data_IF_292163583103
#
_entry.id   IF_292163583103
#
_cell.length_a   1.000
_cell.length_b   1.000
_cell.length_c   1.000
_cell.angle_alpha   90.00
_cell.angle_beta   90.00
_cell.angle_gamma   90.00
#
_symmetry.space_group_name_H-M   'P 1'
#
loop_
_entity.id
_entity.type
_entity.pdbx_description
1 polymer ?
#
# COMPACT_ATOMS: atom_id res chain seq x y z
N UNK A 1 -18.62 -8.66 2.56
CA UNK A 1 -17.06 -7.87 1.35
C UNK A 1 -18.24 -8.42 0.04
N UNK A 2 -18.09 -9.62 -0.37
CA UNK A 2 -18.78 -10.14 -1.55
C UNK A 2 -20.27 -9.05 -2.00
N UNK A 3 -21.07 -8.87 -0.63
CA UNK A 3 -22.58 -7.63 -1.17
C UNK A 3 -21.94 -6.30 -1.28
N UNK A 4 -20.92 -6.15 -1.12
CA UNK A 4 -20.34 -4.42 -0.98
C UNK A 4 -19.65 -4.80 -2.44
N UNK A 5 -19.20 -5.82 -2.85
CA UNK A 5 -18.70 -5.65 -4.70
C UNK A 5 -20.01 -5.35 -5.60
N UNK A 6 -21.00 -5.93 -5.13
CA UNK A 6 -22.53 -6.40 -5.82
C UNK A 6 -23.21 -4.69 -6.10
N UNK A 7 -22.89 -4.19 -5.10
CA UNK A 7 -23.70 -2.58 -5.18
C UNK A 7 -22.81 -1.76 -6.09
N UNK A 8 -21.58 -1.83 -6.75
CA UNK A 8 -20.29 -1.08 -7.09
C UNK A 8 -20.19 -0.87 -8.45
N UNK A 9 -21.08 -2.27 -8.88
CA UNK A 9 -20.76 -2.31 -10.99
C UNK A 9 -21.75 -1.68 -11.68
N UNK A 10 -22.95 -0.64 -10.41
CA UNK A 10 -24.11 -0.18 -11.57
C UNK A 10 -23.49 1.10 -12.51
N UNK A 11 -22.42 2.09 -11.39
CA UNK A 11 -22.23 3.31 -11.97
C UNK A 11 -21.24 3.97 -12.53
N UNK A 12 -20.06 3.17 -13.03
CA UNK A 12 -18.38 3.58 -13.23
C UNK A 12 -18.62 2.82 -14.71
N UNK A 13 -19.45 2.15 -15.15
CA UNK A 13 -19.63 1.31 -16.72
C UNK A 13 -19.93 1.98 -17.48
N UNK A 14 -20.57 3.40 -17.44
CA UNK A 14 -21.50 4.10 -18.14
C UNK A 14 -20.68 5.01 -19.33
N UNK A 15 -19.20 4.31 -19.76
CA UNK A 15 -18.42 5.18 -21.08
C UNK A 15 -18.35 4.27 -22.28
N UNK A 16 -19.36 4.80 -22.99
CA UNK A 16 -18.55 4.00 -24.59
C UNK A 16 -17.28 3.96 -25.10
N UNK A 17 -16.32 3.18 -24.88
CA UNK A 17 -15.14 2.17 -25.24
C UNK A 17 -15.30 0.79 -24.61
N UNK A 18 -15.12 -0.09 -25.46
CA UNK A 18 -14.50 -1.52 -25.51
C UNK A 18 -13.17 -1.62 -24.70
N UNK A 19 -12.53 -0.34 -25.20
CA UNK A 19 -11.25 -0.42 -24.89
C UNK A 19 -10.98 0.14 -23.46
N UNK A 20 -11.42 0.42 -22.86
CA UNK A 20 -11.31 1.26 -21.42
C UNK A 20 -11.73 -0.18 -21.10
N UNK A 21 -13.17 -1.03 -21.17
CA UNK A 21 -13.28 -2.10 -20.48
C UNK A 21 -11.97 -3.09 -20.41
N UNK A 22 -11.46 -3.26 -21.82
CA UNK A 22 -9.84 -4.47 -21.67
C UNK A 22 -8.99 -3.69 -20.93
N UNK A 23 -8.45 -2.00 -21.20
CA UNK A 23 -7.37 -1.81 -20.24
C UNK A 23 -7.44 -1.43 -18.69
N UNK A 24 -8.85 -1.61 -18.24
CA UNK A 24 -9.07 -1.39 -16.98
C UNK A 24 -9.37 -3.18 -16.80
N UNK A 25 -9.75 -4.11 -17.28
CA UNK A 25 -9.72 -5.38 -16.76
C UNK A 25 -8.32 -6.00 -16.52
N UNK A 26 -7.89 -5.90 -17.64
CA UNK A 26 -6.34 -6.50 -17.82
C UNK A 26 -5.29 -6.04 -16.88
N UNK A 27 -5.86 -4.48 -16.69
CA UNK A 27 -4.76 -3.96 -15.95
C UNK A 27 -4.61 -4.34 -13.99
N UNK A 28 -6.11 -4.78 -13.83
CA UNK A 28 -6.36 -5.16 -12.44
C UNK A 28 -6.40 -6.48 -11.46
N UNK A 29 -6.32 -7.46 -12.81
CA UNK A 29 -6.15 -8.84 -12.64
C UNK A 29 -5.30 -9.83 -13.72
N UNK A 30 -4.36 -9.77 -13.14
CA UNK A 30 -3.45 -10.76 -14.12
C UNK A 30 -4.18 -12.15 -14.24
N UNK A 31 -5.36 -12.61 -13.28
CA UNK A 31 -6.18 -13.85 -13.96
C UNK A 31 -7.37 -13.53 -14.77
N UNK A 32 -7.16 -12.70 -15.24
CA UNK A 32 -8.62 -12.52 -16.52
C UNK A 32 -7.91 -11.92 -17.89
N UNK A 33 -6.78 -11.91 -17.91
CA UNK A 33 -5.86 -12.04 -18.71
C UNK A 33 -6.56 -13.35 -20.44
N UNK A 34 -7.96 -13.98 -19.95
CA UNK A 34 -7.89 -14.82 -21.21
C UNK A 34 -9.48 -13.76 -21.79
N UNK A 35 -10.27 -12.52 -20.90
CA UNK A 35 -10.81 -11.78 -21.20
C UNK A 35 -10.68 -11.25 -22.72
N UNK A 36 -10.99 -11.93 -23.92
CA UNK A 36 -10.85 -10.98 -25.22
C UNK A 36 -12.29 -10.46 -25.66
N UNK A 37 -12.25 -9.51 -26.10
CA UNK A 37 -13.28 -8.91 -26.76
C UNK A 37 -14.42 -10.12 -27.58
N UNK A 38 -13.45 -11.26 -28.44
CA UNK A 38 -14.51 -11.87 -29.11
C UNK A 38 -15.34 -13.18 -28.10
N UNK A 39 -14.26 -13.30 -27.08
CA UNK A 39 -15.32 -14.39 -25.52
C UNK A 39 -16.50 -13.89 -25.49
N UNK A 40 -16.22 -11.94 -25.11
CA UNK A 40 -17.84 -11.39 -24.47
C UNK A 40 -18.66 -11.37 -25.24
N UNK A 41 -18.22 -10.60 -26.87
CA UNK A 41 -19.33 -11.18 -27.91
C UNK A 41 -19.81 -12.36 -27.84
N UNK A 42 -19.02 -13.21 -27.47
CA UNK A 42 -19.87 -14.35 -28.41
C UNK A 42 -20.71 -15.29 -26.95
N UNK A 43 -20.34 -14.99 -26.00
CA UNK A 43 -20.91 -15.56 -24.55
C UNK A 43 -22.27 -14.55 -24.33
N UNK A 44 -22.58 -13.06 -23.84
CA UNK A 44 -23.12 -12.08 -23.53
C UNK A 44 -23.72 -11.28 -24.50
N UNK A 45 -25.29 -11.57 -24.86
CA UNK A 45 -26.03 -10.99 -25.88
C UNK A 45 -26.65 -9.36 -25.01
N UNK A 46 -26.52 -9.46 -23.56
CA UNK A 46 -26.80 -8.40 -22.77
C UNK A 46 -26.09 -7.80 -21.80
N UNK A 47 -26.35 -6.73 -21.74
CA UNK A 47 -25.07 -6.02 -20.16
C UNK A 47 -25.06 -6.43 -19.35
N UNK A 48 -26.46 -6.75 -18.64
CA UNK A 48 -26.54 -7.30 -17.48
C UNK A 48 -26.00 -8.85 -17.89
N UNK A 49 -26.23 -9.49 -18.81
CA UNK A 49 -25.42 -11.09 -18.71
C UNK A 49 -24.11 -10.66 -18.65
N UNK A 50 -23.16 -9.90 -19.07
CA UNK A 50 -22.10 -9.32 -19.57
C UNK A 50 -22.00 -9.03 -17.87
N UNK A 51 -22.02 -8.52 -17.38
CA UNK A 51 -22.07 -7.72 -15.92
C UNK A 51 -21.93 -9.05 -14.74
N UNK A 52 -23.13 -10.06 -15.05
CA UNK A 52 -23.10 -11.44 -14.14
C UNK A 52 -22.04 -11.85 -14.81
N UNK A 53 -21.35 -12.33 -15.89
CA UNK A 53 -20.29 -12.93 -16.32
C UNK A 53 -18.82 -12.56 -15.71
N UNK A 54 -19.00 -11.72 -15.81
CA UNK A 54 -17.24 -11.02 -15.36
C UNK A 54 -17.72 -10.86 -13.93
N UNK A 55 -18.95 -10.64 -12.83
CA UNK A 55 -18.83 -11.03 -11.41
C UNK A 55 -18.11 -12.40 -11.37
N UNK A 56 -18.96 -13.11 -11.96
CA UNK A 56 -18.80 -14.99 -11.78
C UNK A 56 -17.51 -15.09 -12.39
N UNK A 57 -16.46 -14.28 -13.38
CA UNK A 57 -14.93 -14.77 -13.72
C UNK A 57 -14.45 -13.85 -12.70
N UNK A 58 -14.74 -12.73 -11.66
CA UNK A 58 -13.53 -12.55 -10.81
C UNK A 58 -13.87 -12.73 -9.37
N UNK A 59 -15.13 -13.56 -9.01
CA UNK A 59 -15.45 -13.92 -8.28
C UNK A 59 -14.45 -15.40 -7.75
N UNK A 60 -14.36 -16.20 -9.02
CA UNK A 60 -13.93 -17.08 -9.47
C UNK A 60 -11.95 -17.50 -9.51
N UNK A 61 -11.52 -16.27 -9.92
CA UNK A 61 -10.29 -15.63 -9.81
C UNK A 61 -9.48 -15.31 -8.39
N UNK A 62 -10.44 -14.60 -7.60
CA UNK A 62 -10.67 -14.50 -6.15
C UNK A 62 -10.35 -15.57 -5.65
N UNK A 63 -11.62 -16.65 -5.64
CA UNK A 63 -11.06 -18.02 -4.90
C UNK A 63 -9.83 -18.84 -5.26
N UNK A 64 -9.20 -19.10 -6.82
CA UNK A 64 -8.08 -19.32 -6.77
C UNK A 64 -6.90 -18.38 -6.42
N UNK A 65 -6.88 -17.59 -6.14
CA UNK A 65 -5.85 -16.95 -5.42
C UNK A 65 -6.05 -17.18 -3.86
N UNK A 66 -7.15 -17.42 -3.02
CA UNK A 66 -7.20 -17.57 -2.05
C UNK A 66 -6.77 -18.59 -1.88
N UNK A 67 -7.19 -19.94 -2.45
CA UNK A 67 -6.89 -21.05 -2.51
C UNK A 67 -5.06 -20.96 -2.67
N UNK A 68 -4.35 -20.33 -3.47
CA UNK A 68 -3.06 -20.22 -3.61
C UNK A 68 -2.17 -20.06 -2.38
N UNK A 69 -3.39 -18.78 -1.94
CA UNK A 69 -2.14 -18.33 -0.82
C UNK A 69 -2.41 -19.13 0.33
N UNK A 70 -3.83 -19.86 0.71
CA UNK A 70 -3.68 -20.69 1.81
C UNK A 70 -3.01 -21.63 1.91
N UNK A 71 -2.75 -22.25 0.66
CA UNK A 71 -1.65 -23.32 0.43
C UNK A 71 -0.44 -22.86 1.18
N UNK A 72 0.13 -21.71 1.35
CA UNK A 72 1.12 -21.18 1.73
C UNK A 72 1.01 -21.24 3.29
N UNK A 73 0.25 -20.77 3.64
CA UNK A 73 0.27 -19.83 5.08
C UNK A 73 -1.91 -20.02 4.93
N UNK A 74 -2.05 -20.94 6.17
CA UNK A 74 -3.50 -21.28 6.73
C UNK A 74 -4.05 -19.76 6.84
N UNK A 75 -4.80 -18.78 6.68
CA UNK A 75 -5.43 -18.11 7.12
C UNK A 75 -5.25 -16.38 7.04
N UNK A 76 -4.03 -16.86 5.97
CA UNK A 76 -2.98 -15.41 5.35
C UNK A 76 -3.80 -14.48 4.48
N UNK A 77 -4.73 -15.14 3.63
CA UNK A 77 -5.43 -13.95 3.23
C UNK A 77 -6.68 -13.30 3.71
N UNK A 78 -7.02 -14.11 4.82
CA UNK A 78 -8.02 -13.10 5.52
C UNK A 78 -7.71 -11.85 6.52
N UNK A 79 -6.26 -12.36 6.50
CA UNK A 79 -5.27 -11.17 6.99
C UNK A 79 -5.06 -10.10 6.46
N UNK A 80 -4.44 -10.72 5.44
CA UNK A 80 -4.12 -9.70 3.99
C UNK A 80 -5.02 -8.86 3.33
N UNK A 81 -6.48 -9.16 3.18
CA UNK A 81 -7.73 -8.63 3.18
C UNK A 81 -8.18 -7.69 3.75
N UNK A 82 -7.86 -8.01 5.45
CA UNK A 82 -8.18 -7.40 6.50
C UNK A 82 -7.26 -5.92 6.29
N UNK A 83 -5.75 -6.15 6.23
CA UNK A 83 -4.60 -5.28 6.28
C UNK A 83 -5.31 -4.57 5.23
N UNK A 84 -4.99 -4.79 3.79
CA UNK A 84 -5.15 -4.23 2.98
C UNK A 84 -6.40 -3.07 2.67
N UNK A 85 -7.52 -3.76 3.26
CA UNK A 85 -8.83 -2.50 3.38
C UNK A 85 -8.26 -1.76 4.24
N UNK A 86 -7.75 -1.75 5.69
CA UNK A 86 -7.73 -0.94 6.27
C UNK A 86 -6.80 0.00 6.13
N UNK A 87 -5.44 -0.29 5.59
CA UNK A 87 -4.27 0.40 4.88
C UNK A 87 -4.68 1.63 3.87
N UNK A 88 -5.57 1.20 2.84
CA UNK A 88 -6.05 1.74 2.08
C UNK A 88 -7.57 3.39 2.43
N UNK A 89 -8.17 2.75 3.62
CA UNK A 89 -8.91 3.33 4.06
C UNK A 89 -8.10 4.74 4.67
N UNK A 90 -7.17 4.44 5.65
CA UNK A 90 -6.69 5.02 6.85
C UNK A 90 -5.49 6.25 5.49
N UNK A 91 -4.83 5.59 4.91
CA UNK A 91 -4.36 7.05 3.85
C UNK A 91 -5.16 7.53 3.09
N UNK A 92 -5.95 6.87 2.56
CA UNK A 92 -7.18 7.86 1.29
C UNK A 92 -8.07 8.65 2.51
N UNK A 93 -8.19 8.26 3.53
CA UNK A 93 -9.08 8.91 4.55
C UNK A 93 -7.78 10.49 4.80
N UNK A 94 -6.97 10.52 5.41
CA UNK A 94 -5.85 11.48 5.60
C UNK A 94 -5.71 12.28 3.97
N UNK A 95 -5.73 11.98 2.81
CA UNK A 95 -5.56 12.15 1.54
C UNK A 95 -6.92 13.44 1.69
N UNK A 96 -7.78 12.60 1.70
CA UNK A 96 -9.12 13.42 2.16
C UNK A 96 -9.21 14.93 2.80
N UNK A 97 -8.79 14.58 4.30
CA UNK A 97 -8.58 15.44 4.84
C UNK A 97 -8.26 16.71 4.77
N UNK A 98 -6.90 16.55 4.26
CA UNK A 98 -5.90 17.58 3.51
C UNK A 98 -6.99 18.08 2.29
N UNK A 99 -7.21 17.38 1.01
CA UNK A 99 -8.18 18.10 0.41
C UNK A 99 -9.65 18.67 0.35
N UNK A 100 -10.55 18.46 2.05
CA UNK A 100 -11.57 19.41 2.69
C UNK A 100 -10.54 20.64 3.14
N UNK A 101 -9.52 20.79 3.20
CA UNK A 101 -8.60 22.07 4.00
C UNK A 101 -8.56 23.05 2.39
N UNK A 102 -8.19 22.54 1.44
CA UNK A 102 -7.93 22.91 0.53
C UNK A 102 -9.13 23.36 -0.21
N UNK A 103 -10.20 22.55 -0.21
CA UNK A 103 -11.82 23.10 -0.59
C UNK A 103 -11.98 24.61 0.50
N UNK A 104 -11.80 24.48 1.71
CA UNK A 104 -12.32 25.51 2.75
C UNK A 104 -11.87 26.62 2.79
N UNK A 105 -10.17 26.56 1.95
CA UNK A 105 -9.57 27.83 1.67
C UNK A 105 -10.06 28.71 0.62
N UNK A 106 -10.47 27.80 -0.63
CA UNK A 106 -10.59 28.14 -2.05
C UNK A 106 -12.20 28.57 -2.00
N UNK A 107 -13.08 28.18 -1.23
CA UNK A 107 -14.43 29.07 -1.54
C UNK A 107 -14.37 30.00 -0.07
N UNK A 108 -13.81 30.25 0.21
CA UNK A 108 -13.82 31.16 1.25
C UNK A 108 -12.69 32.18 0.33
N UNK A 109 -12.19 32.21 -0.85
CA UNK A 109 -11.89 33.15 -1.62
C UNK A 109 -12.87 33.49 -2.81
N UNK A 110 -13.73 32.48 -2.85
CA UNK A 110 -14.80 32.72 -3.45
C UNK A 110 -16.18 33.02 -3.28
N UNK A 111 -15.96 33.20 -2.04
CA UNK A 111 -17.40 33.69 -1.15
C UNK A 111 -17.73 35.45 -1.51
N UNK A 112 -16.70 35.75 -2.56
CA UNK A 112 -16.61 37.22 -2.87
C UNK A 112 -17.41 37.05 -4.26
N UNK A 113 -17.96 36.18 -4.53
CA UNK A 113 -18.92 35.94 -5.89
C UNK A 113 -20.35 35.83 -5.69
N UNK A 114 -20.80 36.55 -4.50
CA UNK A 114 -22.24 36.30 -4.45
C UNK A 114 -23.06 34.47 -4.00
N UNK A 115 -22.10 33.41 -4.53
CA UNK A 115 -22.36 32.08 -3.87
C UNK A 115 -22.16 31.96 -2.31
N UNK A 116 -23.10 31.03 -1.85
CA UNK A 116 -22.89 30.72 -0.81
C UNK A 116 -21.92 29.75 0.08
N UNK A 117 -21.31 30.19 0.78
CA UNK A 117 -19.54 29.62 0.83
C UNK A 117 -19.83 28.04 1.20
N UNK A 118 -20.86 28.13 2.19
CA UNK A 118 -21.80 27.14 3.14
C UNK A 118 -21.82 25.72 1.53
N UNK A 119 -22.66 26.50 0.66
CA UNK A 119 -23.10 25.31 -0.13
C UNK A 119 -22.35 24.80 -0.72
N UNK A 120 -21.28 25.61 -1.40
CA UNK A 120 -20.40 25.22 -2.21
C UNK A 120 -19.05 24.03 -1.51
N UNK A 121 -18.81 24.38 -0.36
CA UNK A 121 -17.94 23.37 0.29
C UNK A 121 -18.87 22.06 0.78
N UNK A 122 -19.67 22.26 1.00
CA UNK A 122 -20.68 20.86 1.01
C UNK A 122 -20.62 20.07 -0.19
N UNK A 123 -20.85 20.89 -1.82
CA UNK A 123 -21.07 20.35 -2.70
C UNK A 123 -19.32 19.59 -3.38
N UNK A 124 -18.52 19.79 -3.52
CA UNK A 124 -17.68 19.67 -3.31
C UNK A 124 -17.03 18.67 -2.42
N UNK A 125 -17.20 18.79 -0.69
CA UNK A 125 -16.95 17.84 0.20
C UNK A 125 -17.39 16.56 -0.34
N UNK A 126 -18.83 16.77 -1.21
CA UNK A 126 -19.16 15.44 -0.92
C UNK A 126 -18.90 14.62 -2.30
N UNK A 127 -18.33 14.89 -3.02
CA UNK A 127 -17.75 14.78 -4.76
C UNK A 127 -16.39 14.04 -4.45
N UNK A 128 -15.44 14.75 -3.47
CA UNK A 128 -14.57 14.81 -3.02
C UNK A 128 -14.90 13.15 -1.71
N UNK A 129 -15.75 12.96 -1.77
CA UNK A 129 -16.20 12.25 -0.54
C UNK A 129 -16.28 10.87 -1.69
N UNK A 130 -17.03 11.06 -2.76
CA UNK A 130 -17.59 10.01 -3.27
C UNK A 130 -16.23 9.56 -4.36
N UNK A 131 -15.33 10.25 -4.87
CA UNK A 131 -14.40 9.64 -5.88
C UNK A 131 -13.41 8.49 -4.32
N UNK A 132 -13.11 9.67 -3.46
CA UNK A 132 -12.63 8.42 -2.35
C UNK A 132 -12.66 7.18 -2.10
N UNK A 133 -14.43 7.34 -1.71
CA UNK A 133 -14.87 5.74 -1.76
C UNK A 133 -14.39 5.16 -3.06
N UNK A 134 -14.50 5.23 -3.88
CA UNK A 134 -14.68 4.80 -5.31
C UNK A 134 -13.09 4.32 -5.41
N UNK A 135 -12.10 5.31 -5.24
CA UNK A 135 -10.32 4.79 -5.03
C UNK A 135 -10.24 3.89 -4.50
N UNK A 136 -11.20 3.77 -2.80
CA UNK A 136 -10.59 3.00 -1.68
C UNK A 136 -11.24 1.31 -2.40
N UNK A 137 -12.42 1.34 -3.38
CA UNK A 137 -12.42 0.32 -3.75
C UNK A 137 -11.89 -0.34 -5.04
N UNK A 138 -11.34 0.74 -5.60
CA UNK A 138 -10.46 0.13 -6.88
C UNK A 138 -9.32 -0.07 -5.77
N UNK A 139 -8.68 0.39 -5.09
CA UNK A 139 -7.32 -0.11 -5.20
C UNK A 139 -7.39 -1.16 -3.62
N UNK A 140 -8.32 -1.57 -3.17
CA UNK A 140 -8.86 -2.57 -2.58
C UNK A 140 -8.36 -3.86 -3.59
N UNK A 141 -9.34 -4.07 -4.34
CA UNK A 141 -9.39 -4.34 -5.52
C UNK A 141 -7.95 -4.84 -5.97
N UNK A 142 -7.68 -3.99 -6.86
CA UNK A 142 -5.72 -4.10 -6.78
C UNK A 142 -5.26 -4.84 -6.44
N UNK A 143 -4.89 -4.31 -5.05
CA UNK A 143 -4.31 -5.22 -3.89
C UNK A 143 -4.21 -6.13 -3.67
N UNK A 144 -5.91 -6.88 -3.50
CA UNK A 144 -6.20 -8.25 -3.43
C UNK A 144 -5.48 -8.98 -4.49
N UNK A 145 -5.64 -8.59 -5.80
CA UNK A 145 -5.14 -9.33 -6.74
C UNK A 145 -3.63 -9.98 -6.59
N UNK A 146 -2.92 -8.47 -6.40
CA UNK A 146 -1.59 -8.21 -6.46
C UNK A 146 -0.88 -8.71 -5.42
N UNK A 147 -1.54 -9.00 -4.29
CA UNK A 147 -1.07 -9.56 -3.09
C UNK A 147 -0.20 -10.86 -3.49
N UNK A 148 0.99 -10.76 -2.68
CA UNK A 148 1.99 -12.12 -3.16
C UNK A 148 2.45 -12.48 -1.72
N UNK A 149 2.52 -13.35 -1.31
CA UNK A 149 2.91 -13.44 0.37
C UNK A 149 4.49 -13.61 0.44
N UNK A 150 5.08 -12.77 0.99
CA UNK A 150 6.63 -13.17 0.83
C UNK A 150 7.03 -14.09 2.36
N UNK A 151 7.22 -15.60 1.97
CA UNK A 151 7.35 -16.22 2.94
C UNK A 151 8.78 -16.01 3.48
N UNK A 152 8.77 -14.72 4.77
CA UNK A 152 10.67 -14.90 5.34
C UNK A 152 10.60 -16.06 6.06
N UNK A 153 11.82 -16.62 5.18
CA UNK A 153 12.44 -18.07 5.90
C UNK A 153 13.80 -17.97 7.07
N UNK A 154 13.14 -16.99 7.78
CA UNK A 154 13.88 -16.48 9.16
C UNK A 154 13.71 -16.63 10.33
N UNK A 155 14.03 -17.88 10.80
CA UNK A 155 13.87 -18.43 12.20
C UNK A 155 15.57 -19.31 11.96
N UNK A 156 15.68 -20.28 10.83
CA UNK A 156 16.43 -20.79 10.93
C UNK A 156 18.30 -20.16 11.11
N UNK A 157 18.29 -19.42 10.14
CA UNK A 157 19.20 -18.21 10.10
C UNK A 157 19.86 -17.24 11.01
N UNK A 158 18.85 -16.67 11.35
CA UNK A 158 18.71 -16.12 12.67
C UNK A 158 19.56 -16.66 13.74
N UNK A 159 18.72 -17.93 13.82
CA UNK A 159 19.69 -18.87 15.15
C UNK A 159 20.86 -18.83 14.83
N UNK A 160 21.42 -19.54 13.69
CA UNK A 160 22.92 -20.22 13.33
C UNK A 160 23.75 -19.11 13.33
N UNK A 161 23.53 -17.81 12.88
CA UNK A 161 24.22 -16.65 13.19
C UNK A 161 24.36 -16.07 14.68
N UNK A 162 23.54 -16.41 15.73
CA UNK A 162 23.46 -16.14 17.14
C UNK A 162 24.53 -17.78 17.54
N UNK A 163 24.17 -18.69 16.86
CA UNK A 163 25.38 -19.87 18.00
C UNK A 163 26.81 -19.70 17.26
N UNK A 164 27.15 -19.47 16.32
CA UNK A 164 28.46 -18.80 15.85
C UNK A 164 28.96 -18.07 16.31
N UNK A 165 28.33 -16.87 16.45
CA UNK A 165 28.91 -15.61 17.17
C UNK A 165 29.47 -16.23 18.88
N UNK A 166 29.28 -17.13 19.72
CA UNK A 166 29.15 -17.54 21.02
C UNK A 166 30.26 -18.64 21.12
N UNK A 167 30.99 -18.99 20.17
CA UNK A 167 31.98 -20.21 20.14
C UNK A 167 33.33 -19.20 20.46
N UNK A 168 33.35 -18.46 20.00
CA UNK A 168 34.77 -17.63 20.01
C UNK A 168 35.41 -16.62 20.72
N UNK A 169 34.77 -16.60 21.91
CA UNK A 169 34.78 -16.13 23.19
C UNK A 169 34.99 -16.82 24.68
N UNK A 170 35.72 -18.17 24.30
CA UNK A 170 35.41 -18.99 25.45
C UNK A 170 37.32 -19.71 25.50
N UNK A 171 38.19 -18.86 24.92
CA UNK A 171 39.47 -19.75 25.54
C UNK A 171 40.78 -18.43 25.12
N UNK A 172 41.02 -17.98 25.98
CA UNK A 172 42.26 -17.21 26.76
C UNK A 172 42.34 -16.70 28.31
N UNK A 173 42.43 -17.33 28.96
CA UNK A 173 42.55 -16.64 30.28
C UNK A 173 44.32 -17.40 30.54
N UNK A 174 45.26 -16.44 31.38
CA UNK A 174 46.47 -17.08 31.71
C UNK A 174 47.64 -16.80 31.52
N UNK A 175 48.65 -16.13 31.98
CA UNK A 175 49.74 -15.40 32.44
C UNK A 175 50.94 -14.95 31.34
N UNK A 176 52.02 -14.58 31.48
CA UNK A 176 52.96 -13.88 32.35
C UNK A 176 53.79 -13.05 31.96
N UNK A 177 54.00 -12.24 32.87
CA UNK A 177 55.36 -10.62 32.74
C UNK A 177 56.07 -10.54 32.11
N UNK A 178 56.90 -9.79 31.75
CA UNK A 178 58.19 -9.28 31.97
C UNK A 178 58.03 -7.91 30.71
N UNK A 179 58.05 -6.61 31.56
CA UNK A 179 58.75 -5.66 30.81
C UNK A 179 60.53 -5.25 31.39
N UNK A 180 61.02 -4.84 30.34
CA UNK A 180 61.50 -3.42 30.53
C UNK A 180 61.47 -2.75 29.14
N UNK A 181 61.57 -1.89 28.87
CA UNK A 181 61.33 -0.50 28.42
C UNK A 181 63.24 -0.23 27.71
N UNK A 182 63.56 0.39 26.69
CA UNK A 182 63.24 1.81 26.74
C UNK A 182 63.28 2.38 25.31
N UNK A 183 63.14 3.51 25.78
CA UNK A 183 62.92 5.57 25.42
C UNK A 183 63.06 6.13 24.03
N UNK A 184 62.15 6.71 24.22
CA UNK A 184 62.34 7.89 22.48
C UNK A 184 61.38 8.67 22.41
N UNK A 185 61.49 9.72 22.58
CA UNK A 185 61.24 11.47 22.73
C UNK A 185 60.16 11.93 22.56
N UNK A 186 59.42 12.94 23.46
CA UNK A 186 59.04 14.14 23.29
C UNK A 186 58.70 14.74 21.58
N UNK A 187 58.01 15.63 21.94
CA UNK A 187 56.74 16.27 22.71
C UNK A 187 55.70 17.20 21.44
N UNK A 188 54.80 17.95 21.55
CA UNK A 188 54.19 19.36 21.34
C UNK A 188 53.31 19.42 20.18
N UNK A 189 51.80 19.68 21.04
CA UNK A 189 50.90 20.79 21.10
C UNK A 189 50.41 21.52 19.80
N UNK A 190 49.15 21.51 19.86
CA UNK A 190 48.14 22.49 18.99
C UNK A 190 46.41 22.05 18.58
N UNK A 191 45.92 22.50 19.51
CA UNK A 191 45.00 23.53 19.22
C UNK A 191 44.04 24.19 18.25
N UNK A 192 43.14 24.10 18.11
CA UNK A 192 42.04 24.96 18.43
C UNK A 192 41.02 24.69 17.53
N UNK A 193 39.47 25.30 18.62
CA UNK A 193 38.27 24.59 18.06
C UNK A 193 37.36 25.53 17.45
N UNK A 194 36.21 25.92 16.30
CA UNK A 194 35.47 26.84 15.79
C UNK A 194 34.12 26.17 16.29
N UNK A 195 33.37 27.71 16.93
CA UNK A 195 32.53 28.15 17.83
C UNK A 195 30.73 28.05 17.47
N UNK A 196 30.15 27.81 17.62
CA UNK A 196 28.26 28.11 17.96
C UNK A 196 28.00 29.39 17.44
N UNK A 197 26.65 29.28 16.51
CA UNK A 197 26.28 31.16 16.48
C UNK A 197 25.15 31.00 17.85
N UNK A 198 25.27 32.35 18.06
CA UNK A 198 24.00 32.71 19.28
C UNK A 198 22.92 33.54 18.63
N UNK A 199 21.75 33.55 18.84
CA UNK A 199 20.90 34.14 18.77
C UNK A 199 21.03 35.34 19.07
N UNK A 200 20.21 36.81 18.31
CA UNK A 200 19.88 38.19 19.25
C UNK A 200 18.30 38.26 18.76
N UNK A 201 18.18 38.72 19.82
CA UNK A 201 16.98 39.54 20.24
C UNK A 201 15.97 40.67 19.27
#
# INVERSE_FOLDING_TARGET
MLSAISFFTDNEWNTSSEEVAKSIACRYCYLLNDLTPDLLASKCSSYEELRDYLHLRGREAYLQKKDTVEKQAPGLMKEAERFLVLSNIDRLWKEHLQALKFVQQAVGLRGYAQRDPLIEYKLEGYNLFIEMMAQIRRNVIYSVYQFQPVLVKDEEQRQQRKKSGNSVANGRGGSDGNDPDPVGIVDSSSSTPVARPQATS
#
